data_IF_604347078467
#
_entry.id   IF_604347078467
#
_cell.length_a   1.000
_cell.length_b   1.000
_cell.length_c   1.000
_cell.angle_alpha   90.00
_cell.angle_beta   90.00
_cell.angle_gamma   90.00
#
_symmetry.space_group_name_H-M   'P 1'
#
loop_
_entity.id
_entity.type
_entity.pdbx_description
1 polymer ?
#
# COMPACT_ATOMS: atom_id res chain seq x y z
N UNK A 1 8.05 -37.53 -1.57
CA UNK A 1 6.64 -37.07 -1.43
C UNK A 1 6.87 -36.70 0.56
N UNK A 2 7.36 -35.53 0.43
CA UNK A 2 6.82 -35.13 2.20
C UNK A 2 5.85 -34.12 1.92
N UNK A 3 4.61 -34.52 2.83
CA UNK A 3 3.41 -34.21 2.50
C UNK A 3 3.50 -32.91 3.52
N UNK A 4 3.74 -31.95 2.97
CA UNK A 4 3.60 -30.31 4.21
C UNK A 4 2.49 -30.19 4.26
N UNK A 5 2.08 -30.47 5.81
CA UNK A 5 0.87 -30.16 6.50
C UNK A 5 0.18 -28.84 6.42
N UNK A 6 -0.83 -28.58 6.40
CA UNK A 6 -1.64 -27.19 6.29
C UNK A 6 -1.29 -26.64 7.64
N UNK A 7 -0.46 -26.69 8.80
CA UNK A 7 -0.49 -26.52 9.87
C UNK A 7 0.41 -25.14 10.51
N UNK A 8 -0.17 -23.71 9.70
CA UNK A 8 0.71 -22.61 9.70
C UNK A 8 -0.90 -21.56 9.66
N UNK A 9 -1.35 -21.95 11.21
CA UNK A 9 -2.96 -21.03 11.03
C UNK A 9 -4.28 -21.84 11.77
N UNK A 10 -4.06 -22.74 12.85
CA UNK A 10 -5.41 -23.12 13.63
C UNK A 10 -5.58 -21.63 14.05
N UNK A 11 -6.39 -20.34 13.79
CA UNK A 11 -7.17 -19.15 14.42
C UNK A 11 -8.20 -19.29 13.46
N UNK A 12 -9.73 -19.26 14.29
CA UNK A 12 -10.83 -19.71 13.57
C UNK A 12 -11.40 -18.13 14.66
N UNK A 13 -11.54 -16.78 13.31
CA UNK A 13 -12.67 -15.69 13.53
C UNK A 13 -12.67 -14.69 14.84
N UNK A 14 -12.87 -13.84 14.16
CA UNK A 14 -13.11 -12.63 15.07
C UNK A 14 -11.65 -11.13 15.27
N UNK A 15 -11.37 -10.56 14.35
CA UNK A 15 -10.40 -9.97 14.42
C UNK A 15 -10.80 -8.74 13.21
N UNK A 16 -10.73 -7.17 13.52
CA UNK A 16 -10.89 -6.59 12.43
C UNK A 16 -9.58 -5.38 11.87
N UNK A 17 -8.53 -6.90 12.00
CA UNK A 17 -6.97 -6.60 11.87
C UNK A 17 -6.83 -7.77 10.63
N UNK A 18 -5.93 -7.71 10.19
CA UNK A 18 -4.65 -8.19 8.98
C UNK A 18 -3.83 -9.12 9.97
N UNK A 19 -3.63 -10.42 10.30
CA UNK A 19 -2.29 -10.80 10.74
C UNK A 19 -1.44 -10.76 9.67
N UNK A 20 -0.22 -9.39 10.05
CA UNK A 20 0.94 -9.77 9.84
C UNK A 20 1.91 -10.31 10.39
N UNK A 21 2.89 -10.48 9.41
CA UNK A 21 4.06 -11.49 9.97
C UNK A 21 6.02 -10.91 9.64
N UNK A 22 6.81 -11.05 10.59
CA UNK A 22 7.79 -10.80 10.07
C UNK A 22 9.25 -11.72 9.57
N UNK A 23 9.91 -11.59 9.01
CA UNK A 23 11.32 -12.66 9.59
C UNK A 23 11.86 -12.91 10.30
N UNK A 24 11.97 -14.30 10.71
CA UNK A 24 12.71 -14.34 11.74
C UNK A 24 14.57 -14.22 11.60
N UNK A 25 14.54 -14.91 10.12
CA UNK A 25 16.13 -13.98 9.87
C UNK A 25 16.12 -13.58 8.74
N UNK A 26 17.34 -12.76 8.01
CA UNK A 26 17.76 -12.58 6.90
C UNK A 26 17.71 -13.97 5.73
N UNK A 27 17.35 -13.60 4.35
CA UNK A 27 17.92 -14.30 3.35
C UNK A 27 18.36 -13.91 2.22
N UNK A 28 19.48 -14.19 1.24
CA UNK A 28 19.64 -13.91 0.19
C UNK A 28 19.54 -15.02 -1.19
N UNK A 29 19.26 -14.22 -2.54
CA UNK A 29 19.18 -14.99 -3.50
C UNK A 29 20.00 -14.29 -4.19
N UNK A 30 20.84 -14.89 -5.41
CA UNK A 30 21.65 -14.37 -6.31
C UNK A 30 21.00 -14.69 -7.38
N UNK A 31 21.04 -14.03 -8.77
CA UNK A 31 20.64 -14.21 -10.20
C UNK A 31 21.02 -13.21 -11.20
N UNK A 32 20.34 -13.14 -12.34
CA UNK A 32 20.44 -12.35 -13.17
C UNK A 32 19.45 -11.61 -13.82
N UNK A 33 19.68 -10.20 -13.84
CA UNK A 33 18.19 -9.30 -14.19
C UNK A 33 17.60 -9.92 -15.84
N UNK A 34 16.65 -9.86 -16.04
CA UNK A 34 16.05 -10.19 -17.24
C UNK A 34 16.76 -9.47 -18.43
N UNK A 35 16.40 -8.09 -18.43
CA UNK A 35 16.77 -7.16 -19.09
C UNK A 35 17.94 -6.51 -19.34
N UNK A 36 18.49 -6.28 -17.84
CA UNK A 36 19.95 -5.91 -17.91
C UNK A 36 21.01 -6.94 -18.23
N UNK A 37 20.65 -8.43 -17.89
CA UNK A 37 21.41 -9.09 -17.88
C UNK A 37 22.81 -9.58 -16.50
N UNK A 38 22.85 -8.03 -15.98
CA UNK A 38 23.53 -7.70 -14.70
C UNK A 38 23.62 -8.88 -14.00
N UNK A 39 24.19 -9.39 -12.81
CA UNK A 39 24.45 -10.47 -11.54
C UNK A 39 23.96 -9.27 -10.84
N UNK A 40 22.78 -9.85 -10.25
CA UNK A 40 22.06 -9.34 -8.76
C UNK A 40 21.89 -10.00 -7.28
N UNK A 41 22.62 -9.77 -6.64
CA UNK A 41 22.61 -10.14 -5.17
C UNK A 41 21.25 -9.54 -4.66
N UNK A 42 20.25 -9.94 -4.24
CA UNK A 42 19.29 -9.23 -2.75
C UNK A 42 19.43 -10.19 -1.73
N UNK A 43 19.16 -9.30 -0.81
CA UNK A 43 19.07 -9.93 0.53
C UNK A 43 17.94 -8.77 1.51
N UNK A 44 17.43 -9.78 1.73
CA UNK A 44 16.01 -9.04 2.34
C UNK A 44 16.12 -9.30 3.71
N UNK A 45 15.87 -8.75 4.82
CA UNK A 45 16.04 -8.31 6.20
C UNK A 45 14.91 -8.15 6.83
N UNK A 46 14.37 -8.52 8.26
CA UNK A 46 13.20 -7.96 9.01
C UNK A 46 13.15 -6.74 9.24
N UNK A 47 12.30 -5.71 9.02
CA UNK A 47 12.07 -4.76 9.67
C UNK A 47 10.68 -4.58 10.69
N UNK A 48 10.93 -3.41 11.00
CA UNK A 48 9.74 -3.36 12.56
C UNK A 48 8.62 -2.70 11.73
N UNK A 49 7.46 -2.90 12.34
CA UNK A 49 6.04 -2.45 11.59
C UNK A 49 6.39 -0.62 11.58
N UNK A 50 5.92 -0.66 10.33
CA UNK A 50 5.74 0.87 9.97
C UNK A 50 7.05 0.98 9.11
N UNK A 51 7.61 0.23 8.99
CA UNK A 51 8.95 0.94 8.01
C UNK A 51 8.84 0.09 6.47
N UNK A 52 7.53 -0.38 6.27
CA UNK A 52 7.26 -0.69 5.03
C UNK A 52 8.51 -1.58 3.84
N UNK A 53 8.14 -1.70 2.46
CA UNK A 53 9.53 -1.88 1.94
C UNK A 53 10.30 -0.80 1.38
N UNK A 54 11.69 -1.04 1.50
CA UNK A 54 12.30 -0.06 1.23
C UNK A 54 13.73 -0.63 1.10
N UNK A 55 14.13 -0.71 -0.48
CA UNK A 55 14.96 -1.06 -0.85
C UNK A 55 16.56 0.15 -1.03
N UNK A 56 18.03 -0.73 -0.84
CA UNK A 56 18.52 -0.01 -0.84
C UNK A 56 19.90 -0.67 -2.02
N UNK A 57 20.59 0.49 -2.08
CA UNK A 57 21.38 -0.12 -3.56
C UNK A 57 22.77 -0.36 -3.19
N UNK A 58 23.40 -1.17 -2.54
CA UNK A 58 24.91 -1.28 -2.26
C UNK A 58 26.15 -1.07 -3.06
N UNK A 59 25.66 -1.10 -4.24
CA UNK A 59 26.67 -0.68 -5.38
C UNK A 59 26.35 1.05 -5.48
N UNK A 60 25.32 1.67 -5.14
CA UNK A 60 25.93 3.02 -4.73
C UNK A 60 25.22 3.35 -3.26
N UNK A 61 25.83 3.45 -2.78
CA UNK A 61 25.94 3.46 -0.69
C UNK A 61 25.33 4.44 -0.59
N UNK A 62 25.53 5.80 -1.34
CA UNK A 62 25.39 7.12 -1.14
C UNK A 62 23.96 7.63 -1.76
N UNK A 63 23.18 6.72 -2.73
CA UNK A 63 21.75 7.04 -2.92
C UNK A 63 20.67 7.10 -2.27
N UNK A 64 19.89 7.87 -1.82
CA UNK A 64 18.31 7.45 -0.87
C UNK A 64 18.11 6.36 -0.96
N UNK A 65 17.76 5.87 0.14
CA UNK A 65 17.02 4.53 0.07
C UNK A 65 15.49 4.87 -0.47
N UNK A 66 15.04 3.81 -1.16
CA UNK A 66 13.70 3.96 -2.22
C UNK A 66 13.06 3.19 -1.09
N UNK A 67 11.89 3.98 -0.50
CA UNK A 67 10.55 3.48 0.34
C UNK A 67 9.66 3.20 -0.86
N UNK A 68 9.04 2.15 -0.78
CA UNK A 68 8.09 1.38 -2.02
C UNK A 68 6.34 2.32 -1.96
N UNK A 69 6.10 2.52 -3.10
CA UNK A 69 4.83 3.04 -2.90
C UNK A 69 4.38 3.51 -4.63
N UNK A 70 2.43 3.35 -4.90
CA UNK A 70 2.52 3.55 -5.63
C UNK A 70 2.95 4.77 -6.49
N UNK A 71 2.94 5.92 -5.62
CA UNK A 71 4.13 7.16 -6.26
C UNK A 71 5.35 6.77 -6.72
N UNK A 72 6.22 5.86 -6.55
CA UNK A 72 7.39 5.55 -6.92
C UNK A 72 7.51 4.52 -8.30
N UNK A 73 6.13 4.90 -8.54
CA UNK A 73 6.33 3.87 -10.40
C UNK A 73 6.87 5.08 -10.94
N UNK A 74 7.72 4.80 -12.20
CA UNK A 74 8.38 5.75 -13.15
C UNK A 74 7.87 5.03 -14.63
N UNK A 75 7.95 3.32 -14.37
CA UNK A 75 7.59 2.78 -16.01
C UNK A 75 6.54 1.44 -16.08
N UNK A 76 6.51 1.22 -16.78
CA UNK A 76 5.30 -0.11 -16.51
C UNK A 76 5.38 -0.82 -18.01
N UNK A 77 6.36 -0.42 -18.72
CA UNK A 77 6.71 -1.18 -20.07
C UNK A 77 6.82 -2.79 -19.94
N UNK A 78 6.34 -3.44 -19.59
CA UNK A 78 7.46 -5.09 -19.14
C UNK A 78 7.34 -5.46 -18.07
N UNK A 79 7.65 -4.84 -17.11
CA UNK A 79 8.25 -4.40 -15.57
C UNK A 79 7.59 -3.36 -14.78
N UNK A 80 7.55 -3.51 -13.87
CA UNK A 80 7.76 -2.48 -12.87
C UNK A 80 8.74 -1.18 -12.81
N UNK A 81 8.85 -0.87 -12.63
CA UNK A 81 10.12 0.24 -12.15
C UNK A 81 9.22 1.12 -11.67
N UNK A 82 10.60 1.12 -10.49
CA UNK A 82 10.55 1.91 -9.33
C UNK A 82 11.55 3.02 -9.07
N UNK A 83 11.47 3.80 -8.84
CA UNK A 83 12.76 5.44 -8.45
C UNK A 83 12.06 6.19 -7.87
N UNK A 84 12.86 6.95 -7.18
CA UNK A 84 13.05 7.99 -6.50
C UNK A 84 13.89 9.36 -6.90
N UNK A 85 13.98 9.07 -7.52
CA UNK A 85 15.12 9.92 -9.13
C UNK A 85 16.91 9.76 -7.94
N UNK A 86 16.90 8.94 -7.03
CA UNK A 86 18.35 8.97 -7.47
C UNK A 86 18.57 7.47 -7.07
N UNK A 87 17.57 6.18 -6.09
CA UNK A 87 17.51 4.77 -6.50
C UNK A 87 16.46 4.54 -7.09
N UNK A 88 16.87 3.47 -8.53
CA UNK A 88 15.90 3.14 -9.42
C UNK A 88 16.45 2.01 -9.13
N UNK A 89 14.99 0.60 -8.99
CA UNK A 89 14.79 -0.92 -8.97
C UNK A 89 14.13 -0.87 -10.15
N UNK A 90 14.37 -2.56 -11.07
CA UNK A 90 13.45 -3.19 -11.72
C UNK A 90 12.65 -4.28 -11.39
N UNK A 91 11.91 -5.07 -12.00
CA UNK A 91 11.29 -6.09 -11.70
C UNK A 91 11.07 -6.51 -10.40
N UNK A 92 10.52 -5.66 -9.62
CA UNK A 92 10.16 -5.55 -8.25
C UNK A 92 9.17 -6.87 -8.09
N UNK A 93 7.79 -6.74 -8.57
CA UNK A 93 7.11 -7.67 -8.68
C UNK A 93 7.02 -8.91 -8.36
N UNK A 94 7.62 -9.73 -8.68
CA UNK A 94 8.02 -11.68 -8.15
C UNK A 94 8.04 -11.37 -6.49
N UNK A 95 9.55 -10.25 -6.09
CA UNK A 95 9.72 -10.38 -4.44
C UNK A 95 8.32 -10.17 -3.77
N UNK A 96 8.05 -9.11 -4.52
CA UNK A 96 6.97 -8.10 -3.44
C UNK A 96 5.99 -9.14 -3.69
N UNK A 97 4.89 -9.76 -4.36
CA UNK A 97 4.22 -10.57 -4.41
C UNK A 97 3.98 -12.10 -3.47
N UNK A 98 5.58 -12.19 -3.52
CA UNK A 98 6.01 -13.78 -2.78
C UNK A 98 6.10 -12.84 -0.75
N UNK A 99 6.44 -11.67 -0.67
CA UNK A 99 6.33 -11.47 0.46
C UNK A 99 5.20 -10.45 1.15
N UNK A 100 4.51 -10.24 0.31
CA UNK A 100 2.88 -9.59 0.52
C UNK A 100 2.04 -11.00 0.39
N UNK A 101 1.91 -11.95 -0.53
CA UNK A 101 1.51 -13.32 0.16
C UNK A 101 1.98 -14.27 1.42
N UNK A 102 3.05 -13.80 1.89
CA UNK A 102 3.29 -14.29 3.09
C UNK A 102 3.07 -13.49 3.99
N UNK A 103 2.16 -12.63 4.18
CA UNK A 103 1.46 -11.34 4.77
C UNK A 103 2.77 -10.39 5.58
N UNK A 104 4.14 -10.23 4.82
CA UNK A 104 5.01 -9.51 5.40
C UNK A 104 5.24 -8.03 4.86
N UNK A 105 4.73 -7.33 5.14
CA UNK A 105 4.63 -5.70 5.10
C UNK A 105 5.46 -4.69 5.27
N UNK A 106 6.87 -5.24 5.94
CA UNK A 106 7.92 -4.47 6.31
C UNK A 106 9.12 -5.24 5.81
N UNK A 107 9.68 -4.99 5.36
CA UNK A 107 11.34 -5.42 5.10
C UNK A 107 12.18 -4.15 4.68
N UNK A 108 13.72 -4.22 5.13
CA UNK A 108 15.06 -3.93 4.32
C UNK A 108 15.37 -4.84 3.37
N UNK A 109 15.53 -3.92 1.71
CA UNK A 109 15.38 -4.79 0.84
C UNK A 109 16.83 -4.01 0.55
N UNK A 110 17.94 -5.24 0.14
CA UNK A 110 19.29 -4.60 -0.14
C UNK A 110 19.62 -5.48 -1.59
N UNK A 111 20.06 -4.56 -2.55
CA UNK A 111 20.55 -4.94 -4.17
C UNK A 111 21.85 -4.58 -4.26
N UNK A 112 22.82 -5.58 -5.22
CA UNK A 112 23.96 -5.16 -5.69
C UNK A 112 23.53 -4.85 -7.28
N UNK A 113 22.62 -4.23 -7.70
CA UNK A 113 22.38 -4.15 -8.94
C UNK A 113 20.97 -3.79 -9.14
N UNK A 114 21.02 -2.98 -10.20
CA UNK A 114 19.29 -2.01 -10.73
C UNK A 114 18.18 -3.32 -10.44
N UNK A 115 18.42 -3.98 -11.16
CA UNK A 115 17.23 -5.39 -11.41
C UNK A 115 17.42 -6.36 -10.43
N UNK A 116 16.36 -6.41 -10.19
CA UNK A 116 15.73 -8.03 -8.89
C UNK A 116 15.82 -9.08 -9.90
N UNK A 117 16.77 -9.98 -9.55
CA UNK A 117 16.59 -11.97 -10.32
C UNK A 117 15.58 -12.04 -10.88
N UNK A 118 15.43 -12.16 -12.22
CA UNK A 118 14.09 -12.92 -12.80
C UNK A 118 14.38 -14.47 -12.04
N UNK A 119 15.59 -15.42 -11.76
CA UNK A 119 15.65 -16.37 -11.13
C UNK A 119 14.77 -17.59 -12.17
N UNK A 120 14.04 -18.11 -12.02
CA UNK A 120 13.07 -19.18 -12.83
C UNK A 120 11.92 -18.99 -13.57
N UNK A 121 11.33 -17.04 -13.22
CA UNK A 121 10.63 -16.22 -13.74
C UNK A 121 9.08 -16.58 -12.88
N UNK A 122 9.18 -17.42 -11.62
CA UNK A 122 8.46 -17.09 -10.81
C UNK A 122 8.47 -16.66 -9.67
N UNK A 123 7.58 -16.79 -8.92
CA UNK A 123 7.67 -15.81 -7.39
C UNK A 123 7.97 -17.25 -6.06
N UNK A 124 8.49 -18.45 -6.51
CA UNK A 124 8.63 -19.60 -5.87
C UNK A 124 9.77 -19.48 -5.37
N UNK A 125 10.73 -19.47 -5.80
CA UNK A 125 12.32 -18.99 -5.38
C UNK A 125 12.67 -18.45 -4.28
N UNK A 126 11.56 -16.91 -4.32
CA UNK A 126 11.24 -16.56 -2.97
C UNK A 126 10.42 -16.71 -2.07
N UNK A 127 9.75 -17.53 -2.29
CA UNK A 127 8.55 -18.01 -1.21
C UNK A 127 9.28 -19.00 -0.85
N UNK A 128 9.77 -20.10 -0.82
CA UNK A 128 10.95 -21.13 -0.51
C UNK A 128 12.09 -20.50 0.48
N UNK A 129 12.86 -19.14 -0.02
CA UNK A 129 13.88 -18.56 0.78
C UNK A 129 12.85 -17.60 1.76
N UNK A 130 11.62 -17.38 2.07
CA UNK A 130 11.14 -16.59 3.02
C UNK A 130 10.58 -17.88 3.95
N UNK A 131 10.23 -19.06 3.70
CA UNK A 131 9.67 -19.95 4.51
C UNK A 131 10.77 -20.59 5.18
N UNK A 132 12.30 -21.14 4.44
CA UNK A 132 13.36 -20.99 5.06
C UNK A 132 14.05 -20.28 6.20
N UNK A 133 14.07 -18.74 5.81
CA UNK A 133 14.12 -17.81 6.77
C UNK A 133 13.25 -17.67 8.07
N UNK A 134 11.95 -18.24 7.78
CA UNK A 134 10.91 -18.50 9.09
C UNK A 134 10.19 -17.10 9.23
N UNK A 135 9.34 -17.04 9.71
CA UNK A 135 7.97 -16.00 10.04
C UNK A 135 7.47 -16.19 11.31
N UNK A 136 7.44 -14.82 12.11
CA UNK A 136 6.52 -15.00 13.08
C UNK A 136 5.57 -14.15 13.01
N UNK A 137 4.80 -14.21 13.79
CA UNK A 137 3.26 -12.80 13.90
C UNK A 137 3.95 -11.35 14.41
N UNK A 138 4.04 -10.69 13.86
CA UNK A 138 4.32 -9.24 14.07
C UNK A 138 3.82 -8.69 15.61
N UNK A 139 4.37 -8.05 16.50
CA UNK A 139 3.75 -8.08 17.58
C UNK A 139 2.85 -6.59 17.40
N UNK A 140 2.52 -5.96 16.64
CA UNK A 140 1.45 -5.34 15.86
C UNK A 140 0.65 -5.39 14.86
N UNK A 141 -0.62 -5.17 15.13
CA UNK A 141 -1.62 -5.32 14.45
C UNK A 141 -1.48 -4.51 13.23
N UNK A 142 -1.47 -5.05 11.87
CA UNK A 142 -1.37 -3.97 10.52
C UNK A 142 -3.21 -3.31 9.92
N UNK A 143 -3.59 -2.31 10.43
CA UNK A 143 -4.82 -1.38 10.39
C UNK A 143 -4.50 -1.45 8.62
N UNK A 144 -5.53 -2.76 8.05
CA UNK A 144 -5.56 -2.90 6.48
C UNK A 144 -6.09 -1.39 5.90
N UNK A 145 -5.79 -1.36 4.60
CA UNK A 145 -6.36 -0.23 3.38
C UNK A 145 -8.04 -1.13 3.45
N UNK A 146 -9.00 -0.18 3.97
CA UNK A 146 -10.51 -0.10 3.70
C UNK A 146 -11.38 0.50 2.26
N UNK A 147 -11.58 0.04 1.77
CA UNK A 147 -12.50 1.12 0.79
C UNK A 147 -13.74 0.86 1.44
N UNK A 148 -14.34 2.65 1.02
CA UNK A 148 -15.69 2.35 1.40
C UNK A 148 -16.66 2.00 0.44
N UNK A 149 -15.92 2.43 -0.90
CA UNK A 149 -16.41 2.06 -1.97
C UNK A 149 -15.96 1.67 -3.33
N UNK A 150 -16.43 0.90 -4.80
CA UNK A 150 -15.19 0.23 -5.74
C UNK A 150 -14.89 2.09 -6.45
N UNK A 151 -13.38 0.87 -6.17
CA UNK A 151 -12.64 1.98 -7.57
C UNK A 151 -12.58 1.45 -8.73
N UNK A 152 -12.92 1.84 -9.76
CA UNK A 152 -12.51 1.46 -11.48
C UNK A 152 -11.21 2.29 -11.91
N UNK A 153 -10.53 1.47 -12.43
CA UNK A 153 -9.39 2.39 -13.21
C UNK A 153 -9.26 1.44 -14.57
N UNK A 154 -9.71 1.91 -16.08
CA UNK A 154 -9.50 1.48 -17.02
C UNK A 154 -8.25 2.33 -18.01
N UNK A 155 -8.02 1.61 -18.89
CA UNK A 155 -7.01 1.83 -19.73
C UNK A 155 -7.54 2.06 -21.23
N UNK A 156 -8.34 2.87 -22.06
CA UNK A 156 -8.76 3.52 -23.07
C UNK A 156 -8.21 2.77 -24.49
N UNK A 157 -6.71 2.83 -24.29
CA UNK A 157 -5.78 2.12 -25.58
C UNK A 157 -6.55 0.47 -25.70
N UNK A 158 -6.40 0.14 -24.65
CA UNK A 158 -5.62 -1.43 -24.43
C UNK A 158 -7.79 -2.37 -24.22
N UNK A 159 -8.26 -1.50 -23.34
CA UNK A 159 -9.63 -1.89 -23.06
C UNK A 159 -9.43 -2.86 -21.54
N UNK A 160 -8.43 -3.13 -21.38
CA UNK A 160 -7.62 -3.28 -19.87
C UNK A 160 -8.81 -2.58 -18.86
N UNK A 161 -9.20 -3.00 -17.78
CA UNK A 161 -9.42 -2.65 -16.81
C UNK A 161 -9.10 -3.36 -15.56
N UNK A 162 -8.75 -2.36 -14.09
CA UNK A 162 -9.14 -3.16 -12.76
C UNK A 162 -9.87 -2.57 -11.94
N UNK A 163 -10.42 -3.17 -10.70
CA UNK A 163 -11.52 -3.04 -9.56
C UNK A 163 -11.04 -3.24 -8.67
N UNK A 164 -11.52 -2.50 -7.78
CA UNK A 164 -11.35 -3.16 -6.13
C UNK A 164 -12.45 -2.75 -5.55
N UNK A 165 -13.33 -3.88 -4.97
CA UNK A 165 -14.68 -3.59 -4.13
C UNK A 165 -14.71 -3.84 -2.69
N UNK A 166 -14.84 -2.98 -1.99
CA UNK A 166 -14.82 -3.49 -0.11
C UNK A 166 -15.16 -4.54 -0.05
N UNK A 167 -14.01 -5.34 1.06
CA UNK A 167 -14.55 -6.70 1.25
C UNK A 167 -13.60 -6.86 2.64
N UNK A 168 -14.34 -8.09 3.35
CA UNK A 168 -13.70 -8.23 4.82
C UNK A 168 -12.05 -8.75 4.93
N UNK A 169 -11.69 -9.59 3.39
CA UNK A 169 -10.62 -10.32 3.35
C UNK A 169 -9.89 -10.01 2.03
N UNK A 170 -8.65 -9.95 1.69
CA UNK A 170 -7.92 -9.53 0.52
C UNK A 170 -8.73 -10.96 -0.26
N UNK A 171 -9.13 -10.57 -1.34
CA UNK A 171 -9.02 -11.61 -2.92
C UNK A 171 -8.88 -11.10 -4.07
N UNK A 172 -8.26 -12.01 -4.81
CA UNK A 172 -7.51 -11.40 -6.31
C UNK A 172 -7.83 -12.21 -7.36
N UNK A 173 -8.98 -11.93 -8.27
CA UNK A 173 -9.30 -12.51 -9.31
C UNK A 173 -8.79 -11.52 -10.90
N UNK A 174 -8.32 -12.65 -11.86
CA UNK A 174 -7.53 -12.06 -13.37
C UNK A 174 -8.23 -12.89 -14.32
N UNK A 175 -8.82 -11.91 -15.22
CA UNK A 175 -9.49 -12.96 -16.59
C UNK A 175 -8.26 -12.60 -17.93
N UNK A 176 -7.42 -13.38 -17.68
CA UNK A 176 -6.90 -12.96 -18.91
C UNK A 176 -7.45 -13.50 -20.15
N UNK A 177 -7.53 -12.47 -21.19
CA UNK A 177 -7.82 -12.44 -22.47
C UNK A 177 -6.86 -12.17 -23.31
N UNK A 178 -5.99 -12.53 -24.39
CA UNK A 178 -5.14 -12.62 -24.66
C UNK A 178 -5.46 -12.87 -26.34
N UNK A 179 -4.84 -12.62 -27.51
CA UNK A 179 -5.26 -13.16 -29.00
C UNK A 179 -4.76 -13.77 -29.39
N UNK A 180 -3.49 -14.68 -28.78
CA UNK A 180 -3.00 -15.64 -29.28
C UNK A 180 -3.79 -16.98 -28.25
N UNK A 181 -4.50 -18.13 -29.04
CA UNK A 181 -5.56 -19.09 -28.34
C UNK A 181 -4.30 -19.52 -27.67
N UNK A 182 -3.02 -19.89 -27.56
CA UNK A 182 -2.66 -20.81 -26.89
C UNK A 182 -2.59 -20.04 -25.12
N UNK A 183 -3.06 -18.72 -25.14
CA UNK A 183 -2.79 -18.04 -23.59
C UNK A 183 -4.19 -17.60 -22.88
N UNK A 184 -5.08 -17.73 -23.80
CA UNK A 184 -6.73 -16.78 -23.17
C UNK A 184 -7.86 -17.83 -24.09
N UNK A 185 -9.26 -17.07 -23.56
CA UNK A 185 -9.45 -16.61 -22.51
C UNK A 185 -9.32 -17.29 -21.85
N UNK A 186 -8.04 -17.48 -20.47
CA UNK A 186 -8.16 -18.19 -18.99
C UNK A 186 -8.39 -17.19 -17.49
N UNK A 187 -9.00 -17.77 -16.68
CA UNK A 187 -9.10 -17.02 -15.30
C UNK A 187 -8.03 -17.67 -14.50
N UNK A 188 -7.30 -16.82 -13.73
CA UNK A 188 -6.82 -17.41 -12.31
C UNK A 188 -7.40 -16.58 -11.17
N UNK A 189 -7.49 -17.09 -9.71
CA UNK A 189 -7.97 -16.51 -8.38
C UNK A 189 -7.01 -16.83 -7.63
N UNK A 190 -7.35 -16.00 -6.38
CA UNK A 190 -6.52 -15.98 -5.02
C UNK A 190 -7.41 -15.13 -3.70
N UNK A 191 -7.38 -16.13 -2.86
CA UNK A 191 -8.32 -15.65 -1.88
C UNK A 191 -7.74 -15.72 -0.34
N UNK A 192 -7.75 -15.43 0.72
CA UNK A 192 -7.19 -15.41 1.34
C UNK A 192 -7.32 -16.81 2.14
N UNK A 193 -6.26 -17.74 2.89
CA UNK A 193 -6.30 -18.78 3.43
C UNK A 193 -6.15 -20.02 2.38
N UNK A 194 -5.68 -19.35 1.00
CA UNK A 194 -5.22 -20.60 -0.12
C UNK A 194 -4.24 -20.15 -0.34
N UNK A 195 -4.08 -21.66 -0.41
CA UNK A 195 -1.81 -22.15 -0.80
C UNK A 195 -1.37 -21.26 -1.53
N UNK A 196 -0.95 -20.18 -1.77
CA UNK A 196 -0.10 -19.48 -2.26
C UNK A 196 0.91 -20.43 -3.10
N UNK A 197 2.01 -20.79 -2.40
CA UNK A 197 2.87 -21.40 -2.69
C UNK A 197 2.91 -22.78 -3.69
N UNK A 198 1.36 -23.51 -3.44
CA UNK A 198 1.18 -23.95 -4.91
C UNK A 198 0.32 -24.11 -6.02
N UNK A 199 -0.57 -22.49 -5.46
CA UNK A 199 -1.12 -22.21 -6.85
C UNK A 199 -0.96 -21.07 -7.56
N UNK A 200 0.48 -20.47 -7.04
CA UNK A 200 0.45 -18.94 -7.86
C UNK A 200 2.00 -18.96 -7.68
N UNK A 201 2.50 -19.33 -6.58
CA UNK A 201 4.10 -18.47 -6.67
C UNK A 201 4.85 -19.45 -7.95
N UNK A 202 4.43 -20.66 -8.57
CA UNK A 202 5.12 -21.29 -9.29
C UNK A 202 5.26 -20.60 -10.68
N UNK A 203 3.90 -20.04 -10.90
CA UNK A 203 3.72 -19.33 -12.09
C UNK A 203 4.47 -18.65 -12.55
N UNK A 204 5.05 -19.05 -13.75
CA UNK A 204 6.29 -18.38 -14.80
C UNK A 204 5.50 -17.64 -15.65
N UNK A 205 6.82 -16.13 -15.35
CA UNK A 205 6.48 -14.93 -16.28
C UNK A 205 6.48 -16.03 -18.13
N UNK A 206 5.31 -15.43 -18.97
CA UNK A 206 5.43 -15.90 -20.42
C UNK A 206 5.88 -15.06 -21.67
N UNK A 207 6.19 -15.72 -22.46
CA UNK A 207 6.36 -14.83 -24.06
C UNK A 207 5.84 -15.74 -24.96
N UNK A 208 5.48 -14.62 -25.87
CA UNK A 208 5.00 -14.93 -27.23
C UNK A 208 6.02 -14.88 -28.03
N UNK A 209 6.14 -16.40 -28.87
CA UNK A 209 7.46 -16.63 -29.91
C UNK A 209 6.98 -15.56 -31.02
N UNK A 210 5.92 -14.86 -31.68
CA UNK A 210 5.77 -13.51 -32.53
C UNK A 210 6.21 -12.16 -32.24
N UNK A 211 5.64 -12.30 -30.77
CA UNK A 211 6.50 -11.40 -29.99
C UNK A 211 8.19 -10.44 -29.83
N UNK A 212 8.46 -12.31 -29.42
CA UNK A 212 10.02 -11.87 -28.59
C UNK A 212 11.18 -12.54 -30.02
N UNK A 213 10.53 -12.38 -31.30
CA UNK A 213 11.27 -13.12 -32.26
C UNK A 213 11.94 -11.49 -33.08
N UNK A 214 11.34 -10.86 -32.88
CA UNK A 214 11.75 -9.56 -33.31
C UNK A 214 12.93 -8.65 -32.41
N UNK A 215 12.35 -8.69 -31.14
CA UNK A 215 13.39 -8.35 -30.41
C UNK A 215 14.52 -9.34 -29.92
N UNK A 216 14.62 -10.32 -30.17
CA UNK A 216 15.69 -11.40 -30.63
C UNK A 216 16.79 -10.57 -31.40
N UNK A 217 16.27 -10.86 -33.28
CA UNK A 217 16.77 -9.98 -34.01
C UNK A 217 17.11 -8.64 -33.98
N UNK A 218 17.13 -8.15 -32.96
CA UNK A 218 17.81 -6.58 -32.66
C UNK A 218 18.64 -6.73 -31.31
N UNK A 219 19.14 -7.91 -31.08
CA UNK A 219 19.90 -7.97 -29.91
C UNK A 219 19.44 -7.40 -28.54
N UNK A 220 17.93 -7.74 -28.36
CA UNK A 220 17.32 -7.44 -26.89
C UNK A 220 17.25 -8.78 -26.20
N UNK A 221 17.19 -8.46 -24.75
CA UNK A 221 16.90 -9.37 -23.77
C UNK A 221 18.30 -10.45 -23.29
N UNK A 222 18.83 -9.31 -23.43
CA UNK A 222 20.47 -9.98 -22.89
C UNK A 222 20.23 -10.83 -21.59
N UNK A 223 19.58 -10.99 -20.46
CA UNK A 223 19.25 -11.77 -19.48
C UNK A 223 18.49 -13.02 -19.61
N UNK A 224 17.36 -13.08 -20.56
CA UNK A 224 16.71 -14.47 -20.58
C UNK A 224 17.47 -15.70 -21.06
N UNK A 225 17.20 -16.80 -20.25
CA UNK A 225 17.88 -17.88 -20.42
C UNK A 225 16.71 -18.96 -20.43
N UNK A 226 17.03 -20.37 -20.96
CA UNK A 226 16.28 -21.26 -21.00
C UNK A 226 15.97 -21.66 -19.49
N UNK A 227 14.53 -21.81 -18.92
CA UNK A 227 14.10 -22.09 -17.66
C UNK A 227 13.68 -20.71 -17.16
N UNK A 228 13.87 -19.43 -17.44
CA UNK A 228 13.55 -17.99 -16.79
C UNK A 228 12.09 -17.11 -16.92
N UNK A 229 11.83 -18.56 -18.00
CA UNK A 229 10.16 -18.21 -18.12
C UNK A 229 9.42 -19.64 -19.34
N UNK A 230 8.48 -19.18 -19.32
CA UNK A 230 7.80 -20.05 -20.67
C UNK A 230 7.58 -19.40 -21.75
N UNK A 231 7.94 -20.11 -23.13
CA UNK A 231 7.74 -19.37 -24.15
C UNK A 231 6.10 -20.38 -25.31
N UNK A 232 5.64 -19.60 -25.62
CA UNK A 232 4.94 -19.75 -26.12
C UNK A 232 4.35 -19.83 -27.12
N UNK A 233 4.08 -21.14 -28.45
CA UNK A 233 4.06 -20.92 -29.74
C UNK A 233 2.40 -20.59 -29.90
N UNK A 234 2.67 -19.28 -30.74
CA UNK A 234 0.95 -18.59 -30.94
C UNK A 234 0.70 -18.49 -32.50
N UNK A 235 1.65 -18.65 -33.21
CA UNK A 235 0.95 -19.00 -34.95
C UNK A 235 2.81 -19.57 -35.36
N UNK A 236 2.40 -20.45 -36.67
CA UNK A 236 3.08 -21.24 -37.55
C UNK A 236 4.77 -19.74 -37.31
N UNK A 237 5.94 -20.76 -37.05
CA UNK A 237 6.87 -19.62 -37.09
C UNK A 237 8.03 -20.18 -38.58
N UNK A 238 8.65 -18.89 -39.05
CA UNK A 238 9.53 -19.06 -40.07
C UNK A 238 10.50 -19.87 -40.01
N UNK A 239 11.31 -20.75 -40.52
CA UNK A 239 12.33 -21.20 -40.38
C UNK A 239 13.51 -19.99 -39.93
N UNK A 240 13.35 -19.13 -39.72
CA UNK A 240 14.46 -17.95 -39.62
C UNK A 240 13.94 -17.66 -37.97
N UNK A 241 12.60 -17.65 -37.51
CA UNK A 241 12.43 -17.86 -36.46
C UNK A 241 13.06 -18.46 -35.23
N UNK A 242 12.84 -20.28 -35.96
CA UNK A 242 13.64 -21.19 -34.98
C UNK A 242 14.86 -21.23 -34.90
N UNK A 243 15.47 -20.58 -36.13
CA UNK A 243 17.14 -20.39 -36.29
C UNK A 243 16.87 -19.40 -35.09
N UNK A 244 16.79 -18.48 -34.95
CA UNK A 244 16.94 -17.28 -34.01
C UNK A 244 16.14 -17.36 -32.64
N UNK A 245 15.61 -18.32 -32.31
CA UNK A 245 15.36 -18.85 -31.41
C UNK A 245 15.90 -20.25 -30.57
N UNK A 246 16.65 -21.10 -31.58
CA UNK A 246 17.98 -21.66 -31.24
C UNK A 246 19.12 -21.24 -30.88
N UNK A 247 19.12 -20.19 -31.68
CA UNK A 247 20.40 -19.37 -31.47
C UNK A 247 20.65 -18.83 -29.71
N UNK A 248 19.24 -18.04 -29.38
CA UNK A 248 19.01 -17.40 -28.38
C UNK A 248 18.80 -18.18 -27.03
N UNK A 249 18.34 -19.83 -26.98
CA UNK A 249 18.35 -20.93 -25.99
C UNK A 249 19.42 -21.42 -25.70
N UNK A 250 20.16 -21.58 -27.00
CA UNK A 250 21.37 -22.03 -27.16
C UNK A 250 21.49 -23.86 -27.49
N UNK A 251 20.42 -24.07 -27.43
CA UNK A 251 20.11 -25.47 -28.27
C UNK A 251 18.55 -25.79 -29.14
N UNK A 252 18.96 -26.97 -29.99
CA UNK A 252 17.73 -26.66 -30.58
C UNK A 252 16.60 -27.56 -29.98
N UNK A 253 15.68 -26.62 -30.40
CA UNK A 253 14.22 -26.25 -29.96
C UNK A 253 13.74 -27.69 -30.72
N UNK A 254 12.46 -28.41 -29.60
CA UNK A 254 11.38 -29.33 -30.56
C UNK A 254 10.72 -28.45 -31.30
N UNK A 255 10.29 -28.57 -32.08
CA UNK A 255 9.76 -27.18 -33.33
C UNK A 255 7.75 -28.20 -32.57
N UNK A 256 7.20 -27.21 -33.01
CA UNK A 256 5.36 -27.08 -32.79
C UNK A 256 4.72 -27.13 -34.15
N UNK A 257 3.56 -27.81 -34.48
CA UNK A 257 3.28 -27.54 -35.70
C UNK A 257 1.82 -27.13 -34.98
N UNK A 258 1.51 -27.11 -33.64
CA UNK A 258 -0.04 -26.62 -33.18
C UNK A 258 0.33 -25.65 -32.15
N UNK A 259 -0.45 -24.64 -31.51
CA UNK A 259 -0.30 -23.29 -30.42
C UNK A 259 0.09 -24.22 -29.32
N UNK A 260 1.20 -23.38 -28.86
CA UNK A 260 1.12 -23.95 -26.91
C UNK A 260 2.42 -23.56 -26.99
N UNK A 261 2.89 -23.94 -25.17
CA UNK A 261 4.05 -23.63 -24.98
C UNK A 261 5.38 -24.73 -25.61
N UNK A 262 6.27 -24.33 -25.90
CA UNK A 262 7.19 -25.24 -26.30
C UNK A 262 7.67 -26.39 -25.49
N UNK A 263 8.21 -27.62 -26.00
CA UNK A 263 8.52 -29.03 -24.96
C UNK A 263 9.51 -28.73 -23.78
N UNK A 264 10.44 -27.92 -23.93
CA UNK A 264 11.37 -27.16 -22.81
C UNK A 264 11.32 -26.73 -21.86
N UNK A 265 9.76 -25.79 -22.07
CA UNK A 265 9.03 -25.09 -20.89
C UNK A 265 7.68 -25.55 -20.84
N UNK A 266 7.10 -26.77 -20.24
CA UNK A 266 6.08 -27.44 -20.39
C UNK A 266 5.06 -26.28 -19.63
N UNK A 267 3.82 -25.87 -19.61
CA UNK A 267 3.09 -25.34 -17.97
C UNK A 267 3.43 -26.36 -16.56
N UNK A 268 3.42 -25.63 -15.63
CA UNK A 268 3.66 -25.80 -14.34
C UNK A 268 2.28 -25.87 -13.82
N UNK A 269 1.23 -24.89 -14.10
CA UNK A 269 0.11 -24.93 -14.09
C UNK A 269 -0.99 -25.00 -15.11
N UNK A 270 -2.52 -25.57 -15.08
CA UNK A 270 -3.05 -25.44 -15.73
C UNK A 270 -3.50 -24.55 -16.51
N UNK A 271 -3.36 -23.27 -15.84
CA UNK A 271 -3.80 -21.76 -16.22
C UNK A 271 -2.88 -21.20 -15.66
N UNK A 272 -1.58 -21.48 -16.00
CA UNK A 272 0.02 -20.67 -15.66
C UNK A 272 0.01 -19.23 -15.98
N UNK A 273 -0.47 -19.07 -17.24
CA UNK A 273 -0.11 -17.63 -17.89
C UNK A 273 -1.29 -16.43 -16.84
N UNK A 274 -2.74 -17.00 -16.24
CA UNK A 274 -3.06 -16.30 -16.14
C UNK A 274 -2.90 -16.20 -14.38
N UNK A 275 -2.17 -17.03 -13.73
CA UNK A 275 -1.33 -17.21 -12.36
C UNK A 275 -0.80 -16.59 -12.57
N UNK A 276 0.06 -16.78 -13.44
CA UNK A 276 1.60 -15.42 -13.37
C UNK A 276 0.72 -14.09 -13.55
N UNK A 277 -0.10 -14.23 -14.44
CA UNK A 277 -0.81 -11.98 -14.20
C UNK A 277 -1.30 -11.88 -13.29
N UNK A 278 -1.93 -12.99 -12.31
CA UNK A 278 -2.52 -12.56 -10.62
C UNK A 278 -1.41 -12.63 -9.65
N UNK A 279 -0.15 -13.63 -10.01
CA UNK A 279 1.13 -12.78 -9.25
C UNK A 279 2.11 -11.62 -9.30
N UNK A 280 1.82 -11.02 -10.33
CA UNK A 280 2.19 -9.47 -10.79
C UNK A 280 0.97 -8.68 -10.41
N UNK A 281 -0.44 -8.93 -10.20
CA UNK A 281 -1.45 -8.15 -9.72
C UNK A 281 -1.02 -8.12 -8.17
N UNK A 282 -1.05 -9.10 -7.30
CA UNK A 282 -0.19 -9.55 -5.94
C UNK A 282 0.39 -8.32 -5.88
N UNK A 283 2.11 -8.50 -6.73
CA UNK A 283 3.29 -7.62 -6.63
C UNK A 283 3.34 -6.07 -6.68
N UNK A 284 2.26 -5.60 -7.66
CA UNK A 284 1.70 -4.22 -7.61
C UNK A 284 0.81 -3.77 -6.99
N UNK A 285 0.02 -4.72 -6.37
CA UNK A 285 -0.84 -3.73 -5.03
C UNK A 285 0.21 -3.91 -4.06
N UNK A 286 1.00 -4.82 -3.75
CA UNK A 286 2.28 -5.19 -2.30
C UNK A 286 2.78 -3.22 -2.34
N UNK A 287 2.93 -2.64 -3.56
CA UNK A 287 3.12 -1.51 -3.38
C UNK A 287 2.46 -0.12 -2.32
N UNK A 288 1.20 -0.58 -1.90
CA UNK A 288 1.02 -0.17 -0.74
C UNK A 288 1.55 -0.27 0.42
N UNK A 289 2.47 -1.30 0.26
CA UNK A 289 3.11 -1.00 1.76
C UNK A 289 2.21 -1.62 3.12
N UNK A 290 1.35 -2.20 2.95
CA UNK A 290 0.12 -2.83 4.22
C UNK A 290 -1.10 -3.63 3.35
N UNK A 291 -1.63 -4.20 3.94
CA UNK A 291 -3.12 -5.02 3.67
C UNK A 291 -3.97 -4.23 3.01
N UNK A 292 -4.37 -4.83 2.06
CA UNK A 292 -5.87 -4.14 1.64
C UNK A 292 -7.18 -5.43 2.09
N UNK A 293 -8.12 -4.29 2.36
CA UNK A 293 -9.82 -5.39 2.43
C UNK A 293 -9.88 -4.86 1.80
N UNK A 294 -10.11 -5.77 0.54
CA UNK A 294 -10.53 -5.79 -0.74
C UNK A 294 -11.13 -7.03 -1.61
N UNK A 295 -11.73 -6.90 -2.63
CA UNK A 295 -11.40 -8.01 -3.79
C UNK A 295 -11.56 -7.55 -5.00
N UNK A 296 -10.34 -7.80 -5.16
CA UNK A 296 -9.80 -7.40 -6.46
C UNK A 296 -10.20 -7.86 -7.83
N UNK A 297 -10.75 -7.05 -8.87
CA UNK A 297 -11.00 -8.33 -10.00
C UNK A 297 -9.80 -7.39 -11.30
N UNK A 298 -9.42 -8.03 -11.88
CA UNK A 298 -8.91 -6.98 -13.93
C UNK A 298 -9.38 -8.30 -14.96
N UNK A 299 -9.33 -7.10 -15.86
CA UNK A 299 -9.43 -8.21 -17.48
C UNK A 299 -7.86 -7.64 -18.18
N UNK A 300 -7.42 -8.55 -19.00
CA UNK A 300 -6.32 -7.89 -19.92
C UNK A 300 -5.43 -7.46 -18.89
N UNK A 301 -5.10 -8.17 -17.39
CA UNK A 301 -4.02 -7.12 -16.91
C UNK A 301 -2.91 -6.93 -17.21
N UNK A 302 -1.97 -6.01 -16.60
CA UNK A 302 -0.88 -5.50 -16.85
C UNK A 302 -0.03 -4.06 -16.02
N UNK A 303 0.91 -4.23 -15.66
CA UNK A 303 1.13 -3.41 -14.81
C UNK A 303 0.63 -2.03 -14.53
N UNK A 304 0.72 -1.34 -16.11
CA UNK A 304 0.09 0.00 -16.03
C UNK A 304 -1.43 0.25 -15.36
N UNK A 305 -2.65 -1.30 -15.74
CA UNK A 305 -3.63 -0.91 -15.01
C UNK A 305 -3.69 -1.32 -13.72
N UNK A 306 -2.68 -2.18 -13.38
CA UNK A 306 -2.42 -2.61 -11.97
C UNK A 306 -1.94 -1.42 -10.89
N UNK A 307 -0.95 -0.91 -10.97
CA UNK A 307 -0.39 -0.02 -10.15
C UNK A 307 -1.10 1.21 -10.59
N UNK A 308 -1.71 1.68 -11.80
CA UNK A 308 -2.83 2.91 -11.64
C UNK A 308 -4.19 2.31 -10.80
N UNK A 309 -4.55 1.26 -10.05
CA UNK A 309 -5.17 0.92 -9.25
C UNK A 309 -4.95 1.26 -7.84
N UNK A 310 -3.53 0.88 -7.84
CA UNK A 310 -2.85 1.07 -6.63
C UNK A 310 -2.75 2.32 -6.42
N UNK A 311 -2.36 3.16 -7.12
CA UNK A 311 -2.14 4.99 -7.39
C UNK A 311 -3.63 5.44 -6.44
N UNK A 312 -4.66 4.40 -7.23
CA UNK A 312 -5.97 5.57 -7.07
C UNK A 312 -6.86 5.29 -5.28
N UNK A 313 -5.88 3.66 -4.97
CA UNK A 313 -6.66 3.18 -3.61
C UNK A 313 -5.86 3.74 -2.57
N UNK A 314 -4.45 4.27 -2.82
CA UNK A 314 -3.67 4.72 -2.01
C UNK A 314 -4.00 6.47 -2.18
N UNK A 315 -4.43 6.96 -3.28
CA UNK A 315 -5.43 8.51 -3.19
C UNK A 315 -6.62 8.32 -1.89
N UNK A 316 -6.87 7.45 -2.20
CA UNK A 316 -8.50 7.03 -1.51
C UNK A 316 -8.52 6.86 0.01
N UNK A 317 -7.78 5.92 0.36
CA UNK A 317 -6.72 6.01 1.79
C UNK A 317 -6.18 7.43 2.22
N UNK A 318 -5.57 7.81 1.71
CA UNK A 318 -4.80 8.98 2.40
C UNK A 318 -5.77 10.34 2.15
N UNK A 319 -6.80 10.35 1.60
CA UNK A 319 -7.93 11.06 2.12
C UNK A 319 -9.18 10.26 2.97
N UNK A 320 -9.04 9.35 3.13
CA UNK A 320 -10.02 8.78 4.61
C UNK A 320 -9.02 9.22 5.81
N UNK A 321 -10.09 9.92 6.79
CA UNK A 321 -9.20 10.69 7.51
C UNK A 321 -9.19 11.56 7.34
N UNK A 322 -9.04 12.14 6.04
CA UNK A 322 -9.26 13.38 6.20
C UNK A 322 -11.24 14.02 6.85
N UNK A 323 -11.19 14.51 7.83
CA UNK A 323 -12.42 15.16 8.41
C UNK A 323 -12.59 16.34 7.17
N UNK A 324 -14.34 15.50 6.58
CA UNK A 324 -15.07 16.49 5.52
C UNK A 324 -15.87 17.51 6.28
N UNK A 325 -16.35 18.73 6.31
CA UNK A 325 -17.02 19.71 6.61
C UNK A 325 -18.47 19.87 5.16
N UNK A 326 -19.91 19.28 5.69
CA UNK A 326 -20.31 19.31 4.73
C UNK A 326 -21.54 20.82 5.41
N UNK A 327 -21.78 22.37 4.86
CA UNK A 327 -22.75 22.48 5.24
C UNK A 327 -24.16 22.55 5.62
N UNK A 328 -24.71 21.64 5.24
CA UNK A 328 -25.80 20.83 5.29
C UNK A 328 -25.68 19.83 6.36
N UNK A 329 -24.70 20.08 6.93
CA UNK A 329 -24.52 18.44 7.67
C UNK A 329 -25.16 19.12 9.06
N UNK A 330 -26.35 18.35 9.89
CA UNK A 330 -26.56 18.54 10.84
C UNK A 330 -25.34 18.26 12.23
N UNK A 331 -25.09 19.49 12.66
CA UNK A 331 -23.97 18.64 13.96
C UNK A 331 -24.07 18.14 15.19
N UNK A 332 -23.51 17.35 15.48
CA UNK A 332 -23.66 16.10 16.63
C UNK A 332 -24.01 17.14 17.77
N UNK A 333 -23.07 18.33 18.44
CA UNK A 333 -22.93 19.25 19.00
C UNK A 333 -22.93 21.04 18.32
N UNK A 334 -23.89 21.70 18.70
CA UNK A 334 -23.69 23.58 18.40
C UNK A 334 -22.98 23.79 19.51
N UNK A 335 -22.39 24.99 19.11
CA UNK A 335 -21.92 25.66 20.35
C UNK A 335 -22.40 25.83 21.29
N UNK A 336 -23.69 25.91 21.02
CA UNK A 336 -24.44 26.05 23.09
C UNK A 336 -24.40 25.00 23.55
N UNK A 337 -24.26 23.79 23.36
CA UNK A 337 -24.27 22.12 23.56
C UNK A 337 -22.61 22.24 23.95
N UNK A 338 -21.97 22.65 23.11
CA UNK A 338 -20.42 22.75 23.71
C UNK A 338 -20.42 23.51 24.43
N UNK A 339 -20.64 24.91 25.08
CA UNK A 339 -20.83 25.55 25.88
C UNK A 339 -21.19 25.16 27.38
N UNK A 340 -22.10 23.99 27.46
CA UNK A 340 -22.25 22.88 28.19
C UNK A 340 -21.47 22.11 29.11
N UNK A 341 -20.65 21.98 27.56
CA UNK A 341 -19.70 20.90 28.23
C UNK A 341 -18.10 21.62 28.72
N UNK A 342 -17.67 22.48 28.23
CA UNK A 342 -16.80 23.08 28.54
C UNK A 342 -16.49 24.42 29.30
N UNK A 343 -15.90 24.69 30.20
CA UNK A 343 -15.71 25.86 30.96
C UNK A 343 -15.12 27.51 29.54
N UNK A 344 -14.48 27.24 28.97
CA UNK A 344 -14.28 28.27 27.85
C UNK A 344 -15.55 28.67 26.93
N UNK A 345 -15.02 30.29 26.87
CA UNK A 345 -16.18 31.14 27.00
C UNK A 345 -15.22 32.11 25.44
N UNK A 346 -16.08 33.01 24.26
CA UNK A 346 -15.06 33.95 23.58
C UNK A 346 -14.51 34.98 24.66
N UNK A 347 -13.59 35.18 24.24
CA UNK A 347 -12.90 34.86 22.87
C UNK A 347 -11.97 33.72 22.84
N UNK A 348 -11.52 32.81 23.73
CA UNK A 348 -10.91 31.95 23.71
C UNK A 348 -11.49 30.43 23.87
N UNK A 349 -12.96 30.55 23.61
CA UNK A 349 -13.84 29.15 22.86
C UNK A 349 -13.51 29.11 21.37
N UNK A 350 -12.93 27.85 20.72
CA UNK A 350 -12.43 28.10 19.73
C UNK A 350 -12.67 27.07 18.49
N UNK A 351 -13.81 26.24 18.91
CA UNK A 351 -14.87 25.04 18.91
C UNK A 351 -15.90 25.62 18.03
N UNK A 352 -16.52 25.69 17.37
CA UNK A 352 -18.06 26.23 17.00
C UNK A 352 -18.78 25.21 16.60
N UNK A 353 -18.67 23.79 16.52
CA UNK A 353 -19.46 22.48 15.91
C UNK A 353 -18.42 21.15 15.97
N UNK A 354 -19.37 20.37 16.82
CA UNK A 354 -18.88 18.62 16.47
C UNK A 354 -19.39 18.14 15.34
N UNK A 355 -19.10 17.48 15.17
CA UNK A 355 -19.75 16.94 13.64
C UNK A 355 -20.11 15.42 14.02
N UNK A 356 -19.02 14.74 14.38
CA UNK A 356 -18.61 13.29 14.35
C UNK A 356 -18.18 13.09 16.01
N UNK A 357 -18.61 12.10 16.55
CA UNK A 357 -17.75 11.15 17.87
C UNK A 357 -18.06 10.41 18.05
N UNK A 358 -17.03 8.82 18.68
CA UNK A 358 -17.72 7.70 18.65
C UNK A 358 -16.34 7.62 20.27
N UNK A 359 -16.79 6.53 20.68
CA UNK A 359 -15.53 6.09 22.26
C UNK A 359 -14.21 6.63 22.02
N UNK A 360 -13.57 6.53 20.79
CA UNK A 360 -12.26 6.58 20.57
C UNK A 360 -12.05 8.28 20.22
N UNK A 361 -12.62 8.67 18.83
CA UNK A 361 -12.17 9.58 18.30
C UNK A 361 -13.16 10.99 18.17
N UNK A 362 -13.31 12.06 17.74
CA UNK A 362 -13.91 13.37 18.04
C UNK A 362 -13.61 13.92 16.16
N UNK A 363 -14.37 14.62 15.60
CA UNK A 363 -14.33 15.10 14.69
C UNK A 363 -15.15 16.82 15.32
N UNK A 364 -13.68 17.80 15.55
CA UNK A 364 -15.10 19.63 15.58
C UNK A 364 -14.62 20.08 14.11
N UNK A 365 -15.18 21.28 14.42
CA UNK A 365 -15.04 22.64 13.34
C UNK A 365 -15.03 23.57 13.94
N UNK A 366 -14.35 24.37 13.29
CA UNK A 366 -13.75 25.94 13.95
C UNK A 366 -14.04 26.98 12.43
N UNK A 367 -14.90 28.01 12.30
CA UNK A 367 -15.30 28.89 11.19
C UNK A 367 -13.80 30.50 11.32
N UNK A 368 -12.98 30.18 10.57
CA UNK A 368 -11.98 30.89 11.17
C UNK A 368 -12.37 32.29 10.43
N UNK A 369 -12.52 33.75 10.69
CA UNK A 369 -13.35 34.38 10.44
C UNK A 369 -12.54 35.98 10.42
N UNK A 370 -12.60 36.86 9.69
CA UNK A 370 -11.68 37.84 9.87
C UNK A 370 -11.69 39.06 11.17
N UNK A 371 -13.07 38.50 12.23
CA UNK A 371 -13.28 39.06 13.25
C UNK A 371 -12.56 38.90 14.67
N UNK A 372 -11.80 37.87 14.20
CA UNK A 372 -10.94 36.87 15.21
C UNK A 372 -9.99 37.77 16.36
N UNK A 373 -9.87 37.95 17.14
CA UNK A 373 -9.16 39.17 18.23
C UNK A 373 -7.50 39.05 17.63
N UNK A 374 -7.00 37.61 17.24
CA UNK A 374 -5.69 37.84 17.54
C UNK A 374 -5.57 38.20 15.83
N UNK A 375 -6.38 38.31 15.07
CA UNK A 375 -5.88 38.69 14.00
C UNK A 375 -5.46 40.50 13.67
N UNK A 376 -5.80 40.96 14.94
CA UNK A 376 -5.65 42.38 15.08
C UNK A 376 -3.95 42.54 15.28
N UNK A 377 -3.27 41.67 15.58
CA UNK A 377 -1.71 41.89 15.99
C UNK A 377 -0.84 40.38 15.41
N UNK A 378 -1.74 39.44 14.35
CA UNK A 378 -1.09 38.34 13.95
C UNK A 378 -1.32 38.23 12.49
N UNK A 379 -0.94 38.77 11.47
CA UNK A 379 -0.07 39.85 11.09
C UNK A 379 -0.47 41.09 10.72
N UNK A 380 -0.82 42.31 10.99
CA UNK A 380 -1.29 43.82 10.60
C UNK A 380 -0.96 43.15 8.62
N UNK A 381 -2.05 43.48 8.07
CA UNK A 381 -1.85 43.12 6.80
C UNK A 381 -1.61 41.95 5.77
N UNK A 382 -1.24 40.84 7.21
CA UNK A 382 -1.10 39.09 6.54
C UNK A 382 -1.50 38.67 7.25
N UNK A 383 -2.88 38.62 7.41
CA UNK A 383 -3.51 37.39 8.80
C UNK A 383 -3.18 36.35 8.90
N UNK A 384 -2.54 35.36 10.22
CA UNK A 384 -2.02 34.16 9.71
C UNK A 384 -3.27 33.63 11.32
N UNK A 385 -3.55 32.73 11.44
CA UNK A 385 -4.35 32.44 12.82
C UNK A 385 -3.00 31.54 13.41
N UNK A 386 -2.53 31.96 14.46
CA UNK A 386 -1.60 31.77 15.63
C UNK A 386 -1.49 30.25 15.87
N UNK A 387 -0.42 29.19 14.89
CA UNK A 387 -0.58 27.67 15.52
C UNK A 387 -0.73 27.05 16.68
N UNK A 388 -0.15 28.21 17.77
CA UNK A 388 -0.37 27.35 18.86
C UNK A 388 -2.09 28.14 19.65
N UNK A 389 -2.94 28.40 19.02
CA UNK A 389 -4.29 28.66 18.79
C UNK A 389 -5.13 27.60 18.02
N UNK A 390 -4.52 26.42 16.96
CA UNK A 390 -4.69 25.99 16.65
C UNK A 390 -4.89 24.34 17.22
N UNK A 391 -3.50 24.71 18.35
CA UNK A 391 -3.26 23.39 18.87
C UNK A 391 -4.27 23.47 19.81
N UNK A 392 -4.55 24.59 20.72
CA UNK A 392 -5.48 25.00 21.84
C UNK A 392 -7.20 24.34 21.15
N UNK A 393 -7.14 25.17 19.98
CA UNK A 393 -8.63 24.25 19.36
C UNK A 393 -8.78 23.00 19.47
N UNK A 394 -7.65 22.51 18.95
CA UNK A 394 -7.60 20.61 18.55
C UNK A 394 -8.00 19.84 19.87
N UNK A 395 -7.30 20.96 21.18
CA UNK A 395 -7.32 20.53 22.60
C UNK A 395 -8.99 20.74 23.18
N UNK A 396 -9.66 21.34 23.03
CA UNK A 396 -10.66 21.89 23.22
C UNK A 396 -11.70 20.93 22.29
N UNK A 397 -11.60 20.41 21.37
CA UNK A 397 -11.92 19.25 20.65
C UNK A 397 -11.98 17.58 21.82
N UNK A 398 -10.78 17.37 21.75
CA UNK A 398 -10.03 16.35 22.72
C UNK A 398 -10.63 16.45 23.89
N UNK A 399 -10.95 17.65 24.43
CA UNK A 399 -11.67 18.06 25.83
C UNK A 399 -13.16 17.46 25.35
N UNK A 400 -14.11 17.52 24.49
CA UNK A 400 -15.07 16.84 25.06
C UNK A 400 -15.11 15.75 24.72
N UNK A 401 -14.06 15.05 23.69
CA UNK A 401 -14.00 13.69 24.01
C UNK A 401 -13.75 12.84 25.28
N UNK A 402 -12.90 13.68 26.12
CA UNK A 402 -12.04 13.08 27.19
C UNK A 402 -13.45 12.85 28.22
N UNK A 403 -13.97 14.54 28.35
CA UNK A 403 -15.13 14.46 29.28
C UNK A 403 -16.30 13.91 28.88
N UNK A 404 -17.08 13.57 27.37
CA UNK A 404 -17.69 12.31 28.03
C UNK A 404 -17.93 10.82 28.46
N UNK A 405 -16.38 10.84 28.81
CA UNK A 405 -16.92 9.67 29.61
C UNK A 405 -16.39 9.16 31.09
N UNK A 406 -16.68 10.49 30.95
CA UNK A 406 -17.35 10.73 32.82
C UNK A 406 -18.84 11.26 33.10
N UNK A 407 -19.67 11.09 34.34
CA UNK A 407 -20.73 11.03 33.93
C UNK A 407 -21.52 12.86 34.39
N UNK A 408 -20.29 13.35 34.89
CA UNK A 408 -20.83 14.70 35.41
C UNK A 408 -19.83 15.58 34.50
N UNK A 409 -19.74 15.71 33.59
CA UNK A 409 -18.41 16.16 32.77
C UNK A 409 -18.28 17.88 33.05
N UNK A 410 -19.64 18.55 33.50
CA UNK A 410 -19.47 20.10 33.74
C UNK A 410 -18.63 20.28 35.30
N UNK A 411 -18.40 18.86 35.83
CA UNK A 411 -17.85 19.19 37.62
C UNK A 411 -16.28 18.78 37.23
N UNK A 412 -16.09 18.58 35.61
CA UNK A 412 -14.23 18.34 35.72
C UNK A 412 -13.73 19.14 34.74
N UNK A 413 -12.24 19.57 34.89
CA UNK A 413 -11.76 20.28 34.31
C UNK A 413 -10.57 19.61 33.45
N UNK A 414 -10.21 20.00 32.47
CA UNK A 414 -9.38 19.44 31.34
C UNK A 414 -7.44 20.33 31.88
N UNK A 415 -6.43 19.61 32.26
CA UNK A 415 -5.47 20.52 32.19
C UNK A 415 -4.61 19.83 31.34
N UNK A 416 -3.91 20.62 30.52
CA UNK A 416 -2.30 19.68 29.87
C UNK A 416 -1.56 19.95 30.51
N UNK A 417 -1.05 18.54 30.29
CA UNK A 417 0.40 17.83 30.73
C UNK A 417 1.62 18.03 29.76
N UNK A 418 1.29 18.04 28.59
CA UNK A 418 2.27 17.61 27.40
C UNK A 418 1.92 17.64 26.17
N UNK A 419 2.45 18.38 25.16
CA UNK A 419 2.16 18.45 23.87
C UNK A 419 4.05 17.95 22.70
N UNK A 420 3.75 16.89 22.41
CA UNK A 420 4.65 16.50 21.57
C UNK A 420 4.51 16.35 20.03
N UNK A 421 5.45 16.48 19.52
CA UNK A 421 5.60 15.78 17.65
C UNK A 421 4.37 16.65 17.13
N UNK A 422 4.60 18.73 17.83
CA UNK A 422 4.11 19.11 16.97
C UNK A 422 4.47 19.77 15.47
N UNK A 423 3.53 19.67 14.29
CA UNK A 423 4.25 20.27 13.62
C UNK A 423 3.34 21.35 12.42
N UNK A 424 3.69 22.07 12.29
CA UNK A 424 2.26 23.38 11.13
C UNK A 424 3.45 23.29 9.97
N UNK A 425 2.32 22.55 8.92
CA UNK A 425 2.48 22.61 7.56
C UNK A 425 1.94 23.33 6.62
N UNK A 426 0.90 24.31 7.16
CA UNK A 426 -0.18 24.96 6.36
C UNK A 426 -0.34 26.20 6.60
N UNK A 427 -0.61 27.51 6.39
CA UNK A 427 -0.83 28.47 7.14
C UNK A 427 -2.36 28.62 7.43
N UNK A 428 -2.96 28.73 7.77
CA UNK A 428 -4.64 29.01 8.15
C UNK A 428 -4.81 30.58 8.68
N UNK A 429 -6.11 31.41 7.65
CA UNK A 429 -6.52 32.66 7.53
C UNK A 429 -7.71 32.65 7.06
N UNK A 430 -8.27 33.75 7.41
CA UNK A 430 -9.48 34.28 7.64
C UNK A 430 -10.61 33.50 6.46
N UNK A 431 -11.45 33.21 6.73
CA UNK A 431 -11.87 32.29 5.53
C UNK A 431 -11.73 31.12 5.29
N UNK A 432 -11.30 30.58 5.94
CA UNK A 432 -10.92 29.07 6.01
C UNK A 432 -12.12 28.66 7.14
N UNK A 433 -12.08 27.20 7.15
CA UNK A 433 -12.65 26.44 7.99
C UNK A 433 -11.99 25.21 8.26
N UNK A 434 -11.49 25.11 9.81
CA UNK A 434 -10.40 23.94 10.32
C UNK A 434 -11.57 22.89 10.60
N UNK A 435 -11.05 21.73 10.28
CA UNK A 435 -11.91 20.68 10.32
C UNK A 435 -10.71 19.89 11.31
N UNK A 436 -10.82 19.51 12.56
CA UNK A 436 -10.27 18.77 13.34
C UNK A 436 -10.45 17.22 14.00
N UNK A 437 -9.92 16.24 13.86
CA UNK A 437 -9.89 15.19 14.02
C UNK A 437 -8.81 14.51 15.11
N UNK A 438 -9.49 13.78 16.15
CA UNK A 438 -8.48 13.85 17.32
C UNK A 438 -8.62 12.45 18.10
N UNK A 439 -8.28 11.38 18.35
CA UNK A 439 -8.37 9.90 18.56
C UNK A 439 -7.43 9.79 19.94
N UNK A 440 -7.78 8.92 20.57
CA UNK A 440 -7.14 8.54 21.88
C UNK A 440 -6.27 7.88 20.82
N UNK A 441 -4.93 7.70 21.92
CA UNK A 441 -3.37 7.02 21.33
C UNK A 441 -3.76 5.54 22.43
N UNK A 442 -4.15 6.07 23.78
CA UNK A 442 -4.03 4.74 24.76
C UNK A 442 -5.19 5.27 25.81
N UNK A 443 -5.54 3.52 26.23
CA UNK A 443 -6.70 3.75 26.94
C UNK A 443 -6.81 4.76 28.39
N UNK A 444 -7.47 6.03 28.71
CA UNK A 444 -7.54 6.56 30.05
C UNK A 444 -6.84 5.68 30.95
N UNK A 445 -6.19 6.18 32.12
CA UNK A 445 -5.40 5.41 33.31
C UNK A 445 -5.22 6.78 34.09
N UNK A 446 -5.89 6.60 35.47
CA UNK A 446 -5.67 7.61 36.48
C UNK A 446 -6.50 9.17 35.95
N UNK A 447 -7.27 9.51 35.32
CA UNK A 447 -7.29 10.72 34.59
C UNK A 447 -6.27 11.21 33.24
N UNK A 448 -5.71 10.08 33.35
CA UNK A 448 -4.42 10.60 31.97
C UNK A 448 -5.15 10.57 30.53
N UNK A 449 -5.07 11.15 30.13
CA UNK A 449 -5.79 10.92 28.51
C UNK A 449 -4.76 11.29 27.12
N UNK A 450 -4.24 10.40 26.65
CA UNK A 450 -3.29 10.49 25.51
C UNK A 450 -3.86 10.55 23.98
N UNK A 451 -3.99 11.78 23.21
CA UNK A 451 -4.36 11.90 22.21
C UNK A 451 -3.68 12.06 20.90
N UNK A 452 -3.82 11.78 19.61
CA UNK A 452 -3.20 12.25 18.17
C UNK A 452 -4.46 13.16 18.36
N UNK A 453 -3.95 14.71 17.31
CA UNK A 453 -5.17 15.38 16.93
C UNK A 453 -4.34 15.89 15.51
N UNK A 454 -5.10 16.14 14.46
CA UNK A 454 -4.67 17.05 13.33
C UNK A 454 -5.90 18.04 13.17
N UNK A 455 -5.42 18.99 12.45
CA UNK A 455 -6.77 20.32 11.84
C UNK A 455 -6.31 20.20 10.36
N UNK A 456 -7.21 20.51 9.54
CA UNK A 456 -7.13 20.49 8.15
C UNK A 456 -8.04 21.62 7.45
N UNK A 457 -7.90 21.96 6.47
CA UNK A 457 -8.32 23.14 5.60
C UNK A 457 -8.82 22.27 4.65
N UNK A 458 -9.58 21.76 4.49
CA UNK A 458 -10.27 21.04 3.07
C UNK A 458 -9.32 20.07 3.12
N UNK A 459 -8.52 19.51 2.10
CA UNK A 459 -7.91 18.37 2.03
C UNK A 459 -6.46 18.55 2.78
N UNK A 460 -5.85 20.15 2.93
CA UNK A 460 -4.38 20.01 3.18
C UNK A 460 -4.04 20.47 5.34
N UNK A 461 -3.43 19.50 5.57
CA UNK A 461 -3.18 19.11 6.90
C UNK A 461 -2.95 20.67 7.43
N UNK A 462 -2.83 21.29 8.22
CA UNK A 462 -2.48 22.70 9.19
C UNK A 462 -1.65 22.41 9.86
N UNK A 463 -1.91 21.73 10.87
CA UNK A 463 -1.57 21.30 11.97
C UNK A 463 -1.11 20.01 12.24
N UNK A 464 -0.23 19.45 13.34
CA UNK A 464 -0.50 18.10 13.90
C UNK A 464 -0.32 18.05 15.23
N UNK A 465 -0.10 17.02 16.27
CA UNK A 465 0.73 17.00 17.23
C UNK A 465 -0.05 15.65 18.02
N UNK A 466 0.85 15.42 19.28
CA UNK A 466 0.39 14.31 20.53
C UNK A 466 0.42 15.63 21.41
N UNK A 467 -0.86 14.99 22.20
CA UNK A 467 -1.31 15.61 23.39
C UNK A 467 -1.76 14.69 24.72
N UNK A 468 -1.33 14.96 26.07
CA UNK A 468 -1.28 14.10 26.93
C UNK A 468 -1.90 15.70 28.06
N UNK A 469 -3.14 14.89 28.87
CA UNK A 469 -4.03 15.51 29.19
C UNK A 469 -4.32 15.08 30.73
N UNK A 470 -4.94 16.03 31.81
CA UNK A 470 -5.47 15.25 32.98
C UNK A 470 -6.96 16.07 32.87
N UNK A 471 -7.70 14.49 33.52
CA UNK A 471 -9.02 15.25 33.64
C UNK A 471 -8.84 14.75 35.30
N UNK A 472 -9.26 15.96 35.50
CA UNK A 472 -9.60 16.13 37.23
C UNK A 472 -11.15 16.64 37.81
N UNK A 473 -11.71 16.29 38.88
CA UNK A 473 -12.92 17.14 39.11
C UNK A 473 -12.03 18.06 39.94
N UNK A 474 -12.44 19.20 39.68
CA UNK A 474 -11.92 20.66 40.49
C UNK A 474 -13.44 21.22 41.47
N UNK A 475 -14.42 20.76 41.85
CA UNK A 475 -15.10 20.98 42.53
C UNK A 475 -15.82 20.52 43.43
#
# INVERSE_FOLDING_TARGET
>A
SVGFSSEICGLQHEAPFVTSYTLLHPFQLTGQGIHTGDSCTVTVHPAPTGHGYVFHRMDCPEATPLRVSPSCVTDTDRRTTLSNGETTVHTAEHLLSALYAAGIYHARIELTASEIPILDGSALPWWEAIHQAGCSPSPQLEHGITLQAPIRVEDPETGAWAEAYPADLPSFEVTLSHEAEAVGPVNAHFRSGQDYGANIAPARTFTIATHITPLIHRGLLKGARPGSGVLVVDAPLTESDWLALNDFVGETLVRRDDVGPIPLTPFRLPNEPASHKLLDLIGDIALLGQPIRAHIRTFKPGHKTNTLLAQKIMEDASTKGIPTYHPDQTPLMDVTKIMSILPHRPPFLLVDKILEMSENEIVGMKAVTMNEPFFTGHFPGAPVMPGVLQLEAMAQVGGILALSTVPDPENYLTYFLKMDQVKFKNKVGPGDTLVFHLQFTEPIRRGIVQMRGQAWVGSKLASEGHFTALITKDK
#
